data_IF_955114117416
#
_entry.id   IF_955114117416
#
_cell.length_a   1.000
_cell.length_b   1.000
_cell.length_c   1.000
_cell.angle_alpha   90.00
_cell.angle_beta   90.00
_cell.angle_gamma   90.00
#
_symmetry.space_group_name_H-M   'P 1'
#
loop_
_entity.id
_entity.type
_entity.pdbx_description
1 polymer ?
#
# COMPACT_ATOMS: atom_id res chain seq x y z
N UNK A 1 36.19 13.13 79.06
CA UNK A 1 35.56 12.59 78.33
C UNK A 1 35.50 13.99 77.31
N UNK A 2 35.68 14.59 76.50
CA UNK A 2 35.28 15.09 75.42
C UNK A 2 36.23 14.71 73.97
N UNK A 3 37.48 13.98 74.57
CA UNK A 3 37.63 12.55 73.18
C UNK A 3 36.59 11.73 72.78
N UNK A 4 35.93 11.19 73.83
CA UNK A 4 34.61 9.98 73.83
C UNK A 4 33.69 10.25 72.98
N UNK A 5 33.23 11.47 73.24
CA UNK A 5 32.09 12.20 72.27
C UNK A 5 32.44 12.47 70.80
N UNK A 6 33.28 13.29 71.05
CA UNK A 6 33.76 13.59 69.25
C UNK A 6 34.19 11.77 68.79
N UNK A 7 34.24 10.94 69.06
CA UNK A 7 34.54 9.72 68.47
C UNK A 7 32.95 9.19 68.34
N UNK A 8 31.96 9.57 69.10
CA UNK A 8 30.24 9.13 69.08
C UNK A 8 30.04 9.78 67.64
N UNK A 9 30.40 10.61 67.68
CA UNK A 9 29.64 12.13 66.52
C UNK A 9 30.36 11.86 65.47
N UNK A 10 31.44 11.19 65.15
CA UNK A 10 32.38 10.85 64.08
C UNK A 10 31.65 9.42 63.66
N UNK A 11 31.76 8.47 64.29
CA UNK A 11 30.92 7.59 64.10
C UNK A 11 29.25 7.43 63.14
N UNK A 12 28.67 8.28 64.22
CA UNK A 12 27.23 8.65 63.89
C UNK A 12 27.14 9.42 62.74
N UNK A 13 28.02 10.26 61.99
CA UNK A 13 27.88 11.14 61.01
C UNK A 13 28.37 9.91 60.18
N UNK A 14 29.05 9.15 59.86
CA UNK A 14 29.72 8.35 58.67
C UNK A 14 28.51 7.12 58.93
N UNK A 15 28.01 6.52 59.79
CA UNK A 15 26.63 6.12 59.75
C UNK A 15 25.66 6.65 59.01
N UNK A 16 25.57 7.92 58.76
CA UNK A 16 24.42 8.60 58.59
C UNK A 16 24.74 8.62 56.97
N UNK A 17 26.06 9.15 56.74
CA UNK A 17 26.56 9.48 55.24
C UNK A 17 26.72 7.90 54.60
N UNK A 18 26.68 6.68 55.43
CA UNK A 18 26.75 5.72 54.79
C UNK A 18 24.73 5.34 54.54
N UNK A 19 24.03 5.51 54.96
CA UNK A 19 22.56 5.60 54.91
C UNK A 19 21.60 6.08 53.68
N UNK A 20 22.87 7.18 53.45
CA UNK A 20 22.09 8.79 52.57
C UNK A 20 22.78 7.92 51.47
N UNK A 21 23.96 7.48 51.04
CA UNK A 21 24.32 6.66 50.05
C UNK A 21 23.91 5.33 49.42
N UNK A 22 23.27 5.03 50.54
CA UNK A 22 22.10 3.75 50.27
C UNK A 22 21.07 3.78 49.82
N UNK A 23 20.53 5.26 49.70
CA UNK A 23 19.52 5.66 49.38
C UNK A 23 19.22 6.72 47.95
N UNK A 24 20.71 6.80 47.02
CA UNK A 24 20.86 6.82 46.22
C UNK A 24 21.42 5.46 45.40
N UNK A 25 21.08 4.67 45.75
CA UNK A 25 21.23 3.46 44.75
C UNK A 25 19.93 2.80 44.90
N UNK A 26 18.87 3.17 44.86
CA UNK A 26 17.55 2.86 44.81
C UNK A 26 17.48 3.09 43.51
N UNK A 27 18.21 1.97 42.40
CA UNK A 27 17.48 2.05 41.07
C UNK A 27 16.44 2.39 40.59
N UNK A 28 16.00 3.63 39.74
CA UNK A 28 14.78 3.52 39.05
C UNK A 28 14.60 2.33 38.02
N UNK A 29 13.56 1.23 38.75
CA UNK A 29 13.40 0.33 38.13
C UNK A 29 12.24 0.92 37.20
N UNK A 30 12.66 1.58 36.10
CA UNK A 30 11.92 1.54 34.39
C UNK A 30 11.06 0.43 34.56
N UNK A 31 9.69 0.52 35.05
CA UNK A 31 8.29 -0.30 34.77
C UNK A 31 8.18 0.10 33.40
N UNK A 32 8.75 -1.14 32.72
CA UNK A 32 8.05 -1.16 30.67
C UNK A 32 6.41 -0.99 31.01
N UNK A 33 5.64 -0.50 30.95
CA UNK A 33 4.77 -0.52 30.41
C UNK A 33 4.26 -1.53 29.01
N UNK A 34 3.92 -2.82 29.08
CA UNK A 34 3.75 -3.73 28.03
C UNK A 34 2.91 -2.93 26.65
N UNK A 35 3.99 -2.33 25.92
CA UNK A 35 3.31 -2.39 24.38
C UNK A 35 1.88 -2.15 24.67
N UNK A 36 0.99 -1.67 24.17
CA UNK A 36 -0.18 -2.13 24.05
C UNK A 36 -0.34 -1.91 22.29
N UNK A 37 -0.68 -3.11 21.72
CA UNK A 37 -0.89 -3.07 20.31
C UNK A 37 -2.12 -3.89 20.13
N UNK A 38 -2.73 -3.19 18.93
CA UNK A 38 -4.50 -3.96 17.99
C UNK A 38 -3.93 -4.33 16.87
N UNK A 39 -3.85 -5.65 16.44
CA UNK A 39 -4.25 -5.79 15.41
C UNK A 39 -5.27 -5.85 14.03
N UNK A 40 -5.27 -5.37 13.40
CA UNK A 40 -6.49 -6.00 12.12
C UNK A 40 -6.32 -7.01 10.99
N UNK A 41 -7.14 -7.43 10.82
CA UNK A 41 -6.81 -8.24 9.09
C UNK A 41 -7.98 -7.73 8.40
N UNK A 42 -7.65 -7.55 7.07
CA UNK A 42 -8.73 -6.84 6.33
C UNK A 42 -9.15 -8.03 4.67
N UNK A 43 -10.26 -9.22 5.12
CA UNK A 43 -10.65 -10.12 4.30
C UNK A 43 -10.86 -9.53 2.54
N UNK A 44 -10.42 -9.84 1.48
CA UNK A 44 -10.43 -9.60 -0.32
C UNK A 44 -11.02 -10.25 -0.94
N UNK A 45 -11.92 -10.38 -1.40
CA UNK A 45 -12.44 -11.16 -2.42
C UNK A 45 -12.35 -11.04 -4.01
N UNK A 46 -11.48 -12.09 -4.61
CA UNK A 46 -11.53 -12.09 -6.17
C UNK A 46 -12.40 -12.84 -6.68
N UNK A 47 -13.31 -12.07 -7.86
CA UNK A 47 -14.24 -13.18 -8.49
C UNK A 47 -13.90 -12.87 -9.56
N UNK A 48 -13.93 -13.39 -10.40
CA UNK A 48 -13.14 -13.85 -11.99
C UNK A 48 -14.44 -14.74 -13.09
N UNK A 49 -15.59 -13.65 -13.91
CA UNK A 49 -16.22 -14.28 -14.58
C UNK A 49 -15.69 -14.02 -15.82
N UNK A 50 -16.22 -15.39 -16.90
CA UNK A 50 -15.66 -15.64 -17.96
C UNK A 50 -17.26 -15.66 -19.10
N UNK A 51 -17.28 -15.10 -20.22
CA UNK A 51 -18.07 -15.60 -21.27
C UNK A 51 -17.71 -16.93 -22.51
N UNK A 52 -16.45 -17.46 -21.71
CA UNK A 52 -15.91 -18.54 -22.89
C UNK A 52 -15.67 -19.81 -22.00
N UNK A 53 -15.07 -20.68 -22.67
CA UNK A 53 -15.13 -22.35 -22.13
C UNK A 53 -13.44 -22.00 -21.28
N UNK A 54 -12.78 -20.63 -21.12
CA UNK A 54 -11.66 -20.23 -20.28
C UNK A 54 -11.58 -20.84 -18.83
N UNK A 55 -10.45 -21.46 -18.09
CA UNK A 55 -10.56 -21.46 -16.84
C UNK A 55 -10.14 -20.07 -16.49
N UNK A 56 -11.05 -19.95 -15.04
CA UNK A 56 -10.55 -18.59 -14.34
C UNK A 56 -9.99 -19.09 -13.84
N UNK A 57 -8.73 -20.12 -13.08
CA UNK A 57 -7.76 -20.37 -12.40
C UNK A 57 -6.39 -19.67 -13.91
N UNK A 58 -6.75 -19.80 -14.83
CA UNK A 58 -5.59 -18.83 -15.29
C UNK A 58 -5.21 -17.43 -15.29
N UNK A 59 -6.13 -17.08 -14.83
CA UNK A 59 -6.25 -15.54 -14.48
C UNK A 59 -5.47 -15.13 -13.27
N UNK A 60 -4.46 -13.88 -13.30
CA UNK A 60 -3.99 -13.83 -11.99
C UNK A 60 -4.21 -12.32 -12.10
N UNK A 61 -4.01 -11.41 -10.98
CA UNK A 61 -4.36 -9.86 -10.76
C UNK A 61 -3.68 -9.39 -9.69
N UNK A 62 -3.35 -8.29 -9.83
CA UNK A 62 -2.61 -7.97 -8.65
C UNK A 62 -3.12 -6.56 -8.19
N UNK A 63 -3.04 -6.45 -7.09
CA UNK A 63 -3.74 -5.42 -6.08
C UNK A 63 -2.73 -4.73 -5.28
N UNK A 64 -3.15 -3.47 -4.46
CA UNK A 64 -2.25 -2.50 -3.80
C UNK A 64 -2.82 -2.18 -2.69
N UNK A 65 -2.35 -1.55 -1.79
CA UNK A 65 -2.82 -1.64 -0.59
C UNK A 65 -1.73 -0.08 -0.03
N UNK A 66 -2.40 0.78 -0.23
CA UNK A 66 -1.35 2.11 0.02
C UNK A 66 -1.74 2.60 0.84
N UNK A 67 -0.60 3.11 1.98
CA UNK A 67 -1.01 4.17 2.73
C UNK A 67 -1.14 5.56 2.38
N UNK A 68 -2.19 5.72 2.91
CA UNK A 68 -2.41 7.80 2.64
C UNK A 68 -2.09 8.29 3.64
N UNK A 69 -2.34 7.96 5.03
CA UNK A 69 -1.80 8.71 6.48
C UNK A 69 0.02 8.50 6.50
N UNK A 70 0.13 9.55 7.06
CA UNK A 70 1.78 9.54 7.36
C UNK A 70 1.82 8.60 8.42
N UNK A 71 3.15 7.67 8.17
CA UNK A 71 3.67 6.30 9.21
C UNK A 71 2.64 5.51 9.46
N UNK A 72 1.29 4.95 8.77
CA UNK A 72 -0.01 4.05 8.56
C UNK A 72 0.92 2.86 8.29
N UNK A 73 0.74 2.49 9.13
CA UNK A 73 1.50 0.50 9.32
C UNK A 73 0.81 -0.41 8.19
N UNK A 74 1.21 -0.64 7.15
CA UNK A 74 0.99 -2.00 6.40
C UNK A 74 1.66 -3.55 6.22
N UNK A 75 1.11 -4.26 6.43
CA UNK A 75 1.50 -5.69 6.27
C UNK A 75 2.89 -5.67 6.11
N UNK A 76 3.59 -7.02 6.47
CA UNK A 76 5.32 -7.55 6.26
C UNK A 76 4.90 -7.61 4.75
N UNK A 77 6.15 -7.05 4.39
CA UNK A 77 6.35 -6.94 3.06
C UNK A 77 5.84 -5.68 1.93
N UNK A 78 6.12 -4.83 3.03
CA UNK A 78 5.60 -3.74 2.22
C UNK A 78 6.93 -3.00 1.58
N UNK A 79 6.52 -2.45 0.63
CA UNK A 79 7.41 -1.52 -0.12
C UNK A 79 7.38 0.25 0.15
N UNK A 80 7.82 0.89 0.83
CA UNK A 80 8.02 2.13 1.16
C UNK A 80 6.28 2.16 1.77
N UNK A 81 5.52 2.85 1.19
CA UNK A 81 4.03 2.98 1.44
C UNK A 81 2.87 2.38 0.66
N UNK A 82 3.69 1.66 0.35
CA UNK A 82 2.56 0.42 -0.30
C UNK A 82 3.17 -0.77 -0.23
N UNK A 83 1.78 -1.93 -0.26
CA UNK A 83 2.13 -3.02 0.11
C UNK A 83 1.16 -4.38 -1.32
N UNK A 84 2.07 -4.75 -1.93
CA UNK A 84 0.94 -5.46 -3.10
C UNK A 84 1.03 -6.46 -3.46
N UNK A 85 0.42 -7.43 -4.05
CA UNK A 85 -0.10 -8.85 -3.74
C UNK A 85 -1.03 -9.41 -4.86
N UNK A 86 -0.56 -10.78 -5.31
CA UNK A 86 -1.76 -10.88 -6.25
C UNK A 86 -3.12 -12.18 -5.99
N UNK A 87 -3.69 -12.50 -6.49
CA UNK A 87 -4.96 -13.10 -6.40
C UNK A 87 -5.12 -14.05 -7.46
N UNK A 88 -4.81 -15.28 -7.55
CA UNK A 88 -5.35 -16.02 -8.82
C UNK A 88 -6.60 -17.15 -9.12
N UNK A 89 -7.29 -16.85 -9.98
CA UNK A 89 -8.70 -17.35 -10.15
C UNK A 89 -9.55 -17.06 -8.81
N UNK A 90 -10.41 -17.55 -8.78
CA UNK A 90 -11.73 -17.28 -7.45
C UNK A 90 -11.07 -17.24 -6.45
N UNK A 91 -10.90 -16.23 -5.08
CA UNK A 91 -10.42 -16.51 -3.86
C UNK A 91 -11.03 -15.72 -3.29
N UNK A 92 -10.67 -15.87 -1.75
CA UNK A 92 -10.92 -15.09 -0.56
C UNK A 92 -9.59 -14.64 -0.09
N UNK A 93 -9.03 -13.92 0.48
CA UNK A 93 -7.60 -13.82 0.90
C UNK A 93 -7.28 -12.79 2.06
N UNK A 94 -6.89 -13.06 3.62
CA UNK A 94 -6.41 -11.81 3.72
C UNK A 94 -5.16 -11.23 3.37
N UNK A 95 -5.24 -9.64 3.26
CA UNK A 95 -4.48 -8.60 2.58
C UNK A 95 -3.49 -8.68 3.76
N UNK A 96 -3.34 -9.14 5.03
CA UNK A 96 -2.42 -9.43 5.84
C UNK A 96 -2.47 -8.73 7.25
N UNK A 97 -1.69 -9.32 8.09
CA UNK A 97 -1.84 -8.75 9.69
C UNK A 97 -1.59 -6.90 9.56
N UNK A 98 -2.01 -5.68 9.82
CA UNK A 98 -1.88 -4.31 10.32
C UNK A 98 -2.11 -4.56 11.72
N UNK A 99 -0.32 -3.98 12.16
CA UNK A 99 -0.33 -4.19 13.74
C UNK A 99 -0.15 -2.05 14.28
N UNK A 100 -1.36 -2.19 15.09
CA UNK A 100 -1.13 -0.05 15.59
C UNK A 100 -0.92 -0.86 16.91
N UNK A 101 0.42 0.58 17.16
CA UNK A 101 0.42 0.96 18.72
C UNK A 101 -0.09 2.09 19.28
N UNK A 102 -0.10 2.90 18.09
CA UNK A 102 -0.56 4.47 18.69
C UNK A 102 -2.19 4.34 18.40
N UNK A 103 -2.81 5.04 19.36
CA UNK A 103 -4.52 5.98 18.60
C UNK A 103 -3.92 6.94 17.40
N UNK A 104 -5.30 6.71 16.77
CA UNK A 104 -4.88 7.90 15.81
C UNK A 104 -6.21 7.16 14.54
N UNK A 105 -6.23 8.27 13.51
CA UNK A 105 -6.85 7.51 12.08
C UNK A 105 -5.84 7.73 11.08
N UNK A 106 -5.92 6.23 10.16
CA UNK A 106 -5.20 6.01 9.76
C UNK A 106 -6.40 5.94 8.23
N UNK A 107 -5.84 6.26 6.92
CA UNK A 107 -6.00 6.10 5.74
C UNK A 107 -5.83 5.38 5.00
N UNK A 108 -6.46 4.53 4.44
CA UNK A 108 -5.78 3.87 3.23
C UNK A 108 -5.95 3.49 1.85
N UNK A 109 -5.83 3.27 0.87
CA UNK A 109 -6.49 2.75 -0.65
C UNK A 109 -5.76 1.86 -0.96
N UNK A 110 -6.78 0.82 -1.42
CA UNK A 110 -6.78 -0.42 -1.94
C UNK A 110 -7.46 -0.24 -3.22
N UNK A 111 -6.82 -0.91 -4.18
CA UNK A 111 -7.37 -0.79 -5.55
C UNK A 111 -6.92 -2.20 -6.51
N UNK A 112 -6.95 -2.26 -7.54
CA UNK A 112 -6.41 -3.32 -8.65
C UNK A 112 -5.45 -2.85 -8.97
N UNK A 113 -3.79 -3.01 -9.74
CA UNK A 113 -3.16 -2.74 -10.71
C UNK A 113 -3.75 -3.20 -12.05
N UNK A 114 -3.43 -2.23 -12.32
CA UNK A 114 -3.76 -1.78 -14.32
C UNK A 114 -2.78 -2.36 -14.77
N UNK A 115 -1.96 -3.07 -15.24
CA UNK A 115 -1.16 -3.33 -16.04
C UNK A 115 -1.76 -3.97 -17.21
N UNK A 116 -1.47 -2.44 -18.28
CA UNK A 116 -1.50 -2.60 -19.95
C UNK A 116 -3.36 -3.59 -19.97
N UNK A 117 -3.88 -2.74 -20.30
CA UNK A 117 -5.26 -3.24 -20.70
C UNK A 117 -5.50 -4.45 -21.18
N UNK A 118 -5.47 -5.59 -20.54
CA UNK A 118 -5.15 -7.41 -21.32
C UNK A 118 -6.47 -7.17 -22.25
N UNK A 119 -6.03 -7.72 -23.84
CA UNK A 119 -7.05 -8.02 -24.33
C UNK A 119 -8.10 -8.63 -23.82
N UNK A 120 -9.86 -8.63 -24.11
CA UNK A 120 -10.79 -9.18 -23.60
C UNK A 120 -10.61 -8.55 -22.09
N UNK A 121 -10.26 -7.97 -21.25
CA UNK A 121 -10.91 -7.99 -20.03
C UNK A 121 -11.72 -6.56 -19.73
N UNK A 122 -12.13 -6.99 -18.80
CA UNK A 122 -13.28 -5.63 -18.35
C UNK A 122 -12.67 -6.38 -16.82
N UNK A 123 -11.90 -5.20 -15.78
CA UNK A 123 -11.22 -5.14 -14.67
C UNK A 123 -12.52 -4.21 -14.25
N UNK A 124 -12.40 -4.74 -12.68
CA UNK A 124 -12.82 -4.11 -11.64
C UNK A 124 -12.06 -2.78 -11.21
N UNK A 125 -12.61 -1.18 -11.45
CA UNK A 125 -12.18 0.19 -11.51
C UNK A 125 -12.34 0.54 -9.86
N UNK A 126 -13.05 0.18 -9.01
CA UNK A 126 -13.38 0.54 -7.81
C UNK A 126 -11.86 1.29 -7.01
N UNK A 127 -11.46 2.12 -5.91
CA UNK A 127 -10.94 2.17 -5.11
C UNK A 127 -11.44 2.37 -3.79
N UNK A 128 -11.37 1.33 -3.07
CA UNK A 128 -11.85 1.60 -1.72
C UNK A 128 -10.79 2.51 -1.05
N UNK A 129 -11.60 3.47 -0.11
CA UNK A 129 -10.72 4.24 1.16
C UNK A 129 -11.13 3.85 2.03
N UNK A 130 -10.18 2.96 3.09
CA UNK A 130 -10.39 2.24 4.34
C UNK A 130 -9.79 3.43 5.73
N UNK A 131 -10.80 3.82 6.22
CA UNK A 131 -10.50 4.58 7.15
C UNK A 131 -10.13 3.72 8.62
N UNK A 132 -9.20 3.67 9.36
CA UNK A 132 -9.26 2.96 10.61
C UNK A 132 -8.99 3.93 12.13
N UNK A 133 -9.83 3.87 13.08
CA UNK A 133 -9.90 4.55 13.90
C UNK A 133 -9.45 3.70 14.99
N UNK A 134 -7.93 3.72 15.72
CA UNK A 134 -7.85 3.43 16.57
C UNK A 134 -7.81 4.41 17.78
N UNK A 135 -8.34 3.65 19.28
CA UNK A 135 -9.27 4.62 20.29
C UNK A 135 -8.56 3.25 21.59
N UNK A 136 -8.64 4.13 22.75
CA UNK A 136 -8.53 3.21 23.76
C UNK A 136 -9.79 3.23 24.50
N UNK A 137 -9.99 2.01 24.59
CA UNK A 137 -11.29 1.28 25.81
C UNK A 137 -11.60 1.76 26.87
N UNK A 138 -12.31 1.43 27.81
CA UNK A 138 -12.35 1.91 29.04
C UNK A 138 -11.59 1.08 30.11
N UNK A 139 -10.78 -0.21 28.99
CA UNK A 139 -9.63 -1.04 30.13
C UNK A 139 -8.79 -0.63 29.90
N UNK A 140 -8.20 0.35 29.00
CA UNK A 140 -7.27 0.80 28.68
C UNK A 140 -6.69 0.08 27.33
N UNK A 141 -7.02 -1.19 26.79
CA UNK A 141 -6.83 -1.69 25.56
C UNK A 141 -7.06 -0.77 24.50
N UNK A 142 -6.19 -0.82 22.96
CA UNK A 142 -6.46 -0.40 22.10
C UNK A 142 -7.30 -1.40 21.43
N UNK A 143 -8.54 -0.35 20.91
CA UNK A 143 -9.21 -1.06 20.03
C UNK A 143 -9.27 -0.14 18.74
N UNK A 144 -9.39 -1.16 17.73
CA UNK A 144 -9.93 -0.72 16.06
C UNK A 144 -11.31 -1.00 15.57
N UNK A 145 -11.41 0.11 14.66
CA UNK A 145 -12.64 0.52 13.95
C UNK A 145 -12.36 0.67 12.87
N UNK A 146 -13.01 -0.25 11.39
CA UNK A 146 -12.86 0.19 10.22
C UNK A 146 -14.15 0.54 9.45
N UNK A 147 -14.03 1.63 9.05
CA UNK A 147 -15.14 2.18 7.88
C UNK A 147 -14.14 2.12 6.57
N UNK A 148 -14.89 1.41 5.35
CA UNK A 148 -14.60 1.29 4.27
C UNK A 148 -15.67 2.30 3.91
N UNK A 149 -15.30 2.94 2.25
CA UNK A 149 -16.11 3.53 1.82
C UNK A 149 -15.39 2.88 0.01
N UNK A 150 -16.54 2.58 -0.99
CA UNK A 150 -16.08 2.18 -2.26
C UNK A 150 -16.03 3.63 -3.45
N UNK A 151 -16.20 4.64 -3.23
CA UNK A 151 -16.04 5.69 -3.20
C UNK A 151 -17.93 6.13 -3.77
N UNK A 152 -18.41 5.19 -3.45
CA UNK A 152 -20.48 5.86 -3.45
C UNK A 152 -20.37 6.59 -2.11
N UNK A 153 -19.64 6.81 -0.89
CA UNK A 153 -20.13 7.23 0.05
C UNK A 153 -20.83 6.54 1.00
N UNK A 154 -20.84 4.98 0.79
CA UNK A 154 -21.52 4.03 1.26
C UNK A 154 -20.62 2.90 2.02
N UNK A 155 -20.84 2.21 3.08
CA UNK A 155 -20.23 1.55 3.74
C UNK A 155 -19.94 0.37 2.98
N UNK A 156 -19.40 -0.44 2.52
CA UNK A 156 -19.26 -1.66 1.83
C UNK A 156 -19.14 -2.72 2.85
N UNK A 157 -20.33 -3.95 2.36
CA UNK A 157 -20.14 -5.06 3.46
C UNK A 157 -19.18 -5.98 3.01
N UNK A 158 -18.61 -5.87 2.24
CA UNK A 158 -16.64 -6.36 1.91
C UNK A 158 -15.82 -6.37 0.54
N UNK A 159 -14.56 -6.35 1.35
CA UNK A 159 -14.10 -5.50 0.31
C UNK A 159 -14.17 -6.92 -1.05
N UNK A 160 -14.71 -6.51 -2.33
CA UNK A 160 -14.96 -7.29 -3.28
C UNK A 160 -14.42 -6.66 -5.02
N UNK A 161 -13.55 -7.46 -5.63
CA UNK A 161 -13.16 -6.95 -7.12
C UNK A 161 -13.84 -8.10 -8.07
N UNK A 162 -14.54 -7.64 -9.00
CA UNK A 162 -15.50 -8.11 -9.95
C UNK A 162 -14.85 -8.27 -11.47
N UNK A 163 -13.39 -9.33 -12.04
CA UNK A 163 -12.94 -8.87 -13.40
C UNK A 163 -13.92 -10.02 -14.12
N UNK A 164 -14.27 -9.41 -15.66
CA UNK A 164 -14.54 -10.19 -16.64
C UNK A 164 -13.87 -10.35 -17.72
N UNK A 165 -13.63 -11.69 -18.35
CA UNK A 165 -13.04 -12.06 -19.11
C UNK A 165 -14.13 -12.08 -21.01
N UNK A 166 -14.25 -11.26 -21.57
CA UNK A 166 -14.96 -11.67 -22.73
C UNK A 166 -14.05 -11.90 -24.13
N UNK A 167 -13.90 -12.79 -24.49
CA UNK A 167 -12.72 -12.69 -25.67
C UNK A 167 -14.04 -12.11 -27.36
N UNK A 168 -13.09 -10.72 -27.29
CA UNK A 168 -13.90 -10.68 -28.65
C UNK A 168 -13.16 -11.24 -29.66
N UNK A 169 -14.74 -11.59 -30.48
CA UNK A 169 -14.69 -12.58 -32.23
C UNK A 169 -14.32 -11.32 -33.07
N UNK A 170 -13.20 -10.93 -33.98
CA UNK A 170 -13.81 -10.11 -34.98
C UNK A 170 -14.38 -10.96 -35.39
N UNK A 171 -15.46 -10.94 -36.11
CA UNK A 171 -15.65 -11.25 -37.35
C UNK A 171 -14.99 -11.17 -38.79
N UNK A 172 -14.58 -11.94 -39.38
CA UNK A 172 -13.92 -11.94 -40.56
C UNK A 172 -14.88 -12.19 -41.54
N UNK A 173 -15.76 -11.75 -41.71
CA UNK A 173 -17.01 -11.76 -42.37
C UNK A 173 -16.93 -10.55 -43.46
N UNK A 174 -16.56 -10.56 -44.58
CA UNK A 174 -16.94 -10.31 -46.26
C UNK A 174 -16.48 -10.85 -47.10
N UNK A 175 -16.49 -11.50 -47.92
CA UNK A 175 -17.63 -11.71 -48.34
C UNK A 175 -17.39 -12.57 -49.87
N UNK A 176 -17.31 -14.01 -50.15
CA UNK A 176 -17.13 -14.74 -51.15
C UNK A 176 -18.37 -14.64 -51.66
N UNK A 177 -18.43 -14.08 -52.77
CA UNK A 177 -18.91 -14.85 -54.54
C UNK A 177 -18.52 -13.86 -55.53
N UNK A 178 -18.15 -14.39 -56.75
CA UNK A 178 -17.53 -14.35 -58.10
C UNK A 178 -18.51 -14.01 -58.62
N UNK A 179 -17.91 -12.33 -59.88
CA UNK A 179 -17.67 -12.98 -60.87
C UNK A 179 -16.69 -11.23 -61.90
N UNK A 180 -16.43 -11.67 -62.70
CA UNK A 180 -15.14 -10.66 -63.36
C UNK A 180 -14.94 -9.79 -64.07
N UNK A 181 -14.34 -8.92 -63.83
CA UNK A 181 -13.83 -7.93 -65.07
C UNK A 181 -12.51 -7.05 -64.55
N UNK A 182 -10.97 -7.25 -65.60
CA UNK A 182 -10.05 -6.53 -65.82
C UNK A 182 -10.23 -5.69 -65.65
N UNK A 183 -9.27 -4.75 -65.29
CA UNK A 183 -7.77 -4.23 -65.92
C UNK A 183 -6.86 -3.44 -64.41
N UNK A 184 -5.57 -3.84 -64.72
CA UNK A 184 -4.07 -3.52 -64.53
C UNK A 184 -4.16 -1.97 -63.61
N UNK A 185 -3.35 -2.40 -62.39
CA UNK A 185 -2.01 -1.94 -62.47
C UNK A 185 -0.87 -2.26 -61.52
N UNK A 186 0.44 -2.11 -61.81
CA UNK A 186 1.79 -3.26 -61.74
C UNK A 186 2.59 -2.31 -60.80
N UNK A 187 3.28 -2.98 -59.81
CA UNK A 187 4.02 -3.29 -58.86
C UNK A 187 4.60 -4.15 -58.07
N UNK A 188 4.85 -5.62 -58.36
CA UNK A 188 6.99 -5.98 -58.46
C UNK A 188 7.11 -6.65 -57.19
N UNK A 189 7.22 -8.25 -57.30
CA UNK A 189 8.75 -8.50 -56.71
C UNK A 189 8.67 -8.61 -55.31
N UNK A 190 9.07 -9.70 -54.85
CA UNK A 190 8.88 -10.60 -53.30
C UNK A 190 10.29 -10.28 -52.61
N UNK A 191 10.15 -10.07 -51.56
CA UNK A 191 11.41 -10.66 -51.10
C UNK A 191 11.70 -10.67 -49.50
N UNK A 192 11.35 -12.16 -49.22
CA UNK A 192 11.36 -12.07 -47.78
C UNK A 192 12.49 -11.71 -46.66
N UNK A 193 11.75 -11.20 -45.66
CA UNK A 193 12.85 -10.41 -44.61
C UNK A 193 11.87 -10.15 -43.27
N UNK A 194 12.85 -11.25 -42.09
CA UNK A 194 12.19 -11.16 -40.54
C UNK A 194 11.54 -9.88 -40.01
N UNK A 195 10.89 -10.23 -39.14
CA UNK A 195 10.54 -8.93 -38.30
C UNK A 195 11.55 -7.51 -37.98
N UNK A 196 11.75 -6.78 -38.28
CA UNK A 196 12.59 -5.52 -37.67
C UNK A 196 11.71 -5.54 -36.11
N UNK A 197 12.68 -5.88 -35.58
CA UNK A 197 12.58 -5.41 -33.94
C UNK A 197 13.50 -4.17 -33.82
N UNK A 198 12.68 -2.86 -34.80
CA UNK A 198 13.41 -1.71 -34.34
C UNK A 198 12.24 -0.83 -33.07
N UNK A 199 12.87 -0.41 -31.89
CA UNK A 199 12.47 0.30 -31.01
C UNK A 199 11.36 1.42 -31.82
N UNK A 200 10.58 1.86 -31.75
CA UNK A 200 9.88 3.16 -31.62
C UNK A 200 9.48 3.50 -29.76
N UNK A 201 10.80 3.96 -29.23
CA UNK A 201 10.47 4.57 -28.19
C UNK A 201 9.54 5.46 -28.19
N UNK A 202 8.50 5.79 -27.62
CA UNK A 202 7.16 6.53 -27.50
C UNK A 202 7.79 7.61 -26.13
N UNK A 203 8.85 8.00 -26.51
CA UNK A 203 9.84 9.33 -26.43
C UNK A 203 8.73 10.41 -25.61
N UNK A 204 7.61 10.54 -26.68
CA UNK A 204 6.89 11.53 -25.84
C UNK A 204 5.90 11.44 -24.60
N UNK A 205 5.36 10.18 -24.33
CA UNK A 205 5.26 9.85 -23.12
C UNK A 205 6.28 9.94 -22.08
N UNK A 206 7.35 9.41 -22.08
CA UNK A 206 8.22 9.60 -20.84
C UNK A 206 8.48 11.04 -21.00
N UNK A 207 8.65 12.20 -22.17
CA UNK A 207 9.27 13.43 -21.60
C UNK A 207 7.96 13.74 -20.93
N UNK A 208 6.58 13.67 -20.89
CA UNK A 208 5.47 14.03 -20.40
C UNK A 208 5.66 14.08 -18.79
N UNK A 209 6.19 12.80 -18.28
CA UNK A 209 6.15 11.85 -17.11
C UNK A 209 7.13 12.76 -16.10
N UNK A 210 8.59 12.99 -16.81
CA UNK A 210 9.35 13.73 -16.91
C UNK A 210 9.48 14.81 -16.40
N UNK A 211 8.63 15.73 -17.12
CA UNK A 211 7.92 17.25 -16.96
C UNK A 211 7.17 17.38 -15.75
N UNK A 212 6.01 15.93 -14.94
CA UNK A 212 4.93 16.27 -14.12
C UNK A 212 6.31 15.84 -12.97
N UNK A 213 7.04 15.00 -12.70
CA UNK A 213 7.95 14.84 -11.99
C UNK A 213 8.67 16.12 -11.11
N UNK A 214 9.12 16.62 -12.34
CA UNK A 214 9.91 17.74 -12.09
C UNK A 214 9.39 19.25 -11.35
N UNK A 215 8.06 19.30 -11.98
CA UNK A 215 6.79 20.42 -10.98
C UNK A 215 6.94 19.91 -9.89
N UNK A 216 6.32 18.54 -9.53
CA UNK A 216 6.33 18.06 -7.84
C UNK A 216 7.39 18.26 -7.32
N UNK A 217 9.28 17.37 -7.57
CA UNK A 217 10.09 18.03 -6.82
C UNK A 217 10.29 19.68 -6.85
N UNK A 218 10.05 20.64 -8.02
CA UNK A 218 10.28 21.78 -7.64
C UNK A 218 8.63 22.49 -6.69
N UNK A 219 7.57 21.96 -6.44
CA UNK A 219 6.92 21.84 -5.24
C UNK A 219 7.38 21.62 -4.15
N UNK A 220 7.62 20.28 -3.85
CA UNK A 220 8.08 19.97 -2.69
C UNK A 220 10.05 20.42 -2.55
N UNK A 221 10.34 21.26 -2.90
CA UNK A 221 11.28 21.76 -2.95
C UNK A 221 10.91 23.36 -2.36
N UNK A 222 10.33 24.27 -3.18
CA UNK A 222 9.49 24.84 -2.45
C UNK A 222 9.08 24.75 -1.13
N UNK A 223 8.44 23.69 -0.94
CA UNK A 223 7.30 23.62 0.87
C UNK A 223 8.23 23.62 1.58
N UNK A 224 9.97 22.63 1.26
CA UNK A 224 10.56 22.44 2.26
C UNK A 224 11.63 24.17 2.31
N UNK A 225 11.61 24.41 1.71
CA UNK A 225 12.40 26.10 1.55
C UNK A 225 11.45 26.95 2.46
N UNK A 226 10.37 26.60 2.15
CA UNK A 226 9.04 28.08 3.06
C UNK A 226 9.62 27.25 4.86
N UNK A 227 9.05 25.94 4.88
CA UNK A 227 9.63 25.65 6.54
C UNK A 227 11.02 26.19 6.80
N UNK A 228 11.84 26.47 6.39
CA UNK A 228 13.00 26.38 6.68
C UNK A 228 13.54 28.06 7.04
N UNK A 229 12.37 28.37 6.07
CA UNK A 229 12.67 30.27 6.24
C UNK A 229 11.06 30.90 7.36
N UNK A 230 10.65 29.91 8.04
CA UNK A 230 9.41 30.13 8.51
C UNK A 230 10.14 29.45 10.10
N UNK A 231 11.09 28.62 10.09
CA UNK A 231 12.13 28.54 11.18
C UNK A 231 13.13 29.21 11.78
N UNK A 232 12.90 30.44 11.18
CA UNK A 232 14.27 31.38 11.75
C UNK A 232 13.21 32.97 12.32
#
# INVERSE_FOLDING_TARGET
MQKVTKKWIKFSICCLLLFVAAIHTIENTHVYAANKEVSIILPLRQVVTTETTKNVEDFSFDYCLEALSENAPLPDGKDGSTYTFSLTGNMEKNIGVIRYENVGVYKYSLYQIHMDDLKNFTYDTKVYTLTVYIKWDRDGDLIAEIIGDNGSGEKPEKLEFVNTYKKTVIDDTTDDKNDGKKSNEQYSDGDGKQPDTGDVTRTKDYIACILISAIVILVLYKSRKREKQNLT
#
